data_IF_446378611896
#
_entry.id   IF_446378611896
#
_cell.length_a   1.000
_cell.length_b   1.000
_cell.length_c   1.000
_cell.angle_alpha   90.00
_cell.angle_beta   90.00
_cell.angle_gamma   90.00
#
_symmetry.space_group_name_H-M   'P 1'
#
loop_
_entity.id
_entity.type
_entity.pdbx_description
1 polymer ?
#
# COMPACT_ATOMS: atom_id res chain seq x y z
N UNK A 1 -28.13 27.51 18.43
CA UNK A 1 -27.03 28.75 19.16
C UNK A 1 -27.00 28.09 20.76
N UNK A 2 -25.85 27.83 21.09
CA UNK A 2 -24.47 28.28 21.26
C UNK A 2 -23.36 27.59 21.57
N UNK A 3 -22.19 28.23 20.75
CA UNK A 3 -20.64 27.26 20.65
C UNK A 3 -20.55 27.24 22.08
N UNK A 4 -20.01 26.76 22.56
CA UNK A 4 -18.33 27.05 23.84
C UNK A 4 -17.53 25.59 23.01
N UNK A 5 -16.29 26.14 22.39
CA UNK A 5 -15.14 25.99 22.67
C UNK A 5 -14.36 25.74 23.97
N UNK A 6 -14.23 25.10 24.30
CA UNK A 6 -12.70 24.63 25.65
C UNK A 6 -11.47 24.64 25.10
N UNK A 7 -10.81 25.64 25.06
CA UNK A 7 -9.54 25.45 24.84
C UNK A 7 -8.62 24.99 26.15
N UNK A 8 -7.66 24.80 25.95
CA UNK A 8 -6.09 24.91 26.69
C UNK A 8 -5.96 23.75 27.98
N UNK A 9 -5.10 22.86 27.38
CA UNK A 9 -4.41 23.03 28.74
C UNK A 9 -2.72 22.61 27.96
N UNK A 10 -2.44 23.62 27.58
CA UNK A 10 -0.15 24.04 27.87
C UNK A 10 0.02 22.72 28.92
N UNK A 11 0.73 21.44 28.73
CA UNK A 11 1.76 21.22 29.16
C UNK A 11 2.97 20.93 28.89
N UNK A 12 4.09 21.47 28.98
CA UNK A 12 5.18 21.30 28.82
C UNK A 12 6.10 20.44 29.65
N UNK A 13 6.34 19.15 28.64
CA UNK A 13 6.85 18.29 29.50
C UNK A 13 8.67 18.76 29.28
N UNK A 14 9.06 18.72 30.13
CA UNK A 14 10.96 19.26 30.60
C UNK A 14 11.39 18.25 29.65
N UNK A 15 12.83 18.60 29.03
CA UNK A 15 13.72 17.74 28.46
C UNK A 15 14.56 16.80 29.69
N UNK A 16 14.41 15.67 28.85
CA UNK A 16 15.13 14.98 29.48
C UNK A 16 16.13 14.06 28.63
N UNK A 17 17.35 13.62 28.97
CA UNK A 17 18.90 13.56 28.08
C UNK A 17 18.84 12.76 27.27
N UNK A 18 19.97 12.32 26.81
CA UNK A 18 20.25 11.53 25.84
C UNK A 18 20.40 10.13 26.01
N UNK A 19 20.12 8.66 25.41
CA UNK A 19 20.76 7.83 25.64
C UNK A 19 20.94 7.19 24.76
N UNK A 20 21.65 6.97 23.67
CA UNK A 20 22.06 5.76 22.25
C UNK A 20 21.45 4.42 22.81
N UNK A 21 20.34 4.02 22.04
CA UNK A 21 19.93 2.33 21.99
C UNK A 21 20.08 2.77 20.53
N UNK A 22 20.42 1.66 19.93
CA UNK A 22 21.13 1.38 18.64
C UNK A 22 19.13 0.77 17.79
N UNK A 23 19.07 0.61 16.79
CA UNK A 23 18.14 0.19 15.76
C UNK A 23 16.75 -0.73 16.43
N UNK A 24 15.67 -0.25 16.45
CA UNK A 24 14.62 -0.89 15.98
C UNK A 24 14.26 -0.88 14.55
N UNK A 25 15.12 -1.57 13.78
CA UNK A 25 14.53 -1.66 12.25
C UNK A 25 13.23 -2.21 12.98
N UNK A 26 11.94 -1.07 12.62
CA UNK A 26 10.59 -1.23 12.57
C UNK A 26 10.45 -1.40 11.26
N UNK A 27 10.11 -2.32 10.32
CA UNK A 27 9.61 -2.06 9.26
C UNK A 27 8.35 -1.53 9.04
N UNK A 28 8.60 -0.47 8.91
CA UNK A 28 7.20 0.45 8.63
C UNK A 28 7.12 -0.11 7.21
N UNK A 29 5.59 -0.51 6.99
CA UNK A 29 4.71 -0.55 5.99
C UNK A 29 5.14 0.77 5.27
N UNK A 30 5.66 1.59 4.51
CA UNK A 30 5.54 2.82 4.00
C UNK A 30 3.66 2.67 3.44
N UNK A 31 2.99 2.98 3.79
CA UNK A 31 2.01 3.34 2.87
C UNK A 31 2.18 4.65 2.12
N UNK A 32 3.35 4.37 1.33
CA UNK A 32 3.63 5.49 -0.21
C UNK A 32 1.67 5.88 -0.34
N UNK A 33 1.49 6.80 -0.35
CA UNK A 33 0.35 7.03 -1.68
C UNK A 33 1.22 7.57 -2.69
N UNK A 34 1.85 6.45 -3.33
CA UNK A 34 2.48 5.99 -4.66
C UNK A 34 1.32 6.45 -5.71
N UNK A 35 1.12 7.73 -6.69
CA UNK A 35 0.29 8.11 -7.42
C UNK A 35 0.72 6.98 -8.56
N UNK A 36 0.10 7.02 -9.62
CA UNK A 36 0.55 6.09 -10.57
C UNK A 36 1.59 5.95 -11.31
N UNK A 37 2.65 7.05 -11.22
CA UNK A 37 3.76 7.51 -12.00
C UNK A 37 4.80 6.06 -11.17
N UNK A 38 4.67 6.21 -10.07
CA UNK A 38 5.63 5.02 -9.40
C UNK A 38 5.66 3.62 -9.57
N UNK A 39 4.69 3.42 -10.18
CA UNK A 39 4.08 2.22 -10.64
C UNK A 39 4.22 1.74 -12.11
N UNK A 40 4.17 2.93 -12.76
CA UNK A 40 3.90 2.77 -14.05
C UNK A 40 4.89 1.77 -14.75
N UNK A 41 6.30 1.96 -14.37
CA UNK A 41 7.40 1.20 -14.82
C UNK A 41 7.17 -0.40 -14.42
N UNK A 42 6.59 -0.89 -13.76
CA UNK A 42 5.85 -1.86 -13.47
C UNK A 42 5.46 -3.39 -14.77
N UNK A 43 5.98 -4.22 -14.79
CA UNK A 43 5.30 -4.81 -16.17
C UNK A 43 4.42 -5.12 -16.09
N UNK A 44 3.24 -5.83 -14.41
CA UNK A 44 2.12 -5.97 -14.44
C UNK A 44 1.12 -4.71 -14.84
N UNK A 45 1.37 -3.23 -14.38
CA UNK A 45 0.96 -2.38 -14.10
C UNK A 45 -0.01 -1.85 -14.92
N UNK A 46 0.06 -1.84 -16.23
CA UNK A 46 -0.98 -1.59 -17.84
C UNK A 46 -2.00 -2.49 -17.15
N UNK A 47 -1.46 -4.12 -16.74
CA UNK A 47 -2.64 -4.79 -17.01
C UNK A 47 -3.56 -4.44 -15.83
N UNK A 48 -3.15 -4.33 -14.68
CA UNK A 48 -3.40 -4.36 -13.31
C UNK A 48 -4.73 -2.77 -13.19
N UNK A 49 -4.18 -2.21 -13.81
CA UNK A 49 -5.30 -0.71 -14.29
C UNK A 49 -6.39 -1.24 -15.02
N UNK A 50 -5.92 -1.82 -16.06
CA UNK A 50 -7.21 -2.10 -17.47
C UNK A 50 -7.65 -3.29 -16.89
N UNK A 51 -7.54 -3.98 -15.76
CA UNK A 51 -8.40 -4.76 -14.92
C UNK A 51 -9.04 -4.65 -13.51
N UNK A 52 -9.09 -3.37 -13.24
CA UNK A 52 -9.62 -3.17 -12.00
C UNK A 52 -10.02 -2.05 -11.94
N UNK A 53 -9.65 -1.05 -13.12
CA UNK A 53 -9.92 0.57 -13.69
C UNK A 53 -8.91 1.47 -12.43
N UNK A 54 -8.30 3.12 -13.20
CA UNK A 54 -7.97 3.73 -12.91
C UNK A 54 -7.71 4.70 -11.76
N UNK A 55 -9.01 3.73 -10.60
CA UNK A 55 -9.38 5.40 -9.71
C UNK A 55 -8.20 5.19 -8.94
N UNK A 56 -8.22 6.02 -7.87
CA UNK A 56 -6.85 6.55 -6.72
C UNK A 56 -6.81 5.53 -5.76
N UNK A 57 -5.90 4.35 -6.39
CA UNK A 57 -5.37 3.04 -5.50
C UNK A 57 -3.97 3.90 -4.94
N UNK A 58 -3.90 3.76 -3.56
CA UNK A 58 -2.76 3.36 -2.55
C UNK A 58 -2.28 2.09 -2.79
N UNK A 59 -1.09 1.93 -2.74
CA UNK A 59 -0.16 0.88 -3.25
C UNK A 59 0.83 0.65 -2.39
N UNK A 60 0.71 -0.59 -1.93
CA UNK A 60 1.70 -1.00 -1.09
C UNK A 60 2.73 -2.46 -0.97
N UNK A 61 3.45 -2.58 -1.21
CA UNK A 61 4.50 -3.79 -1.14
C UNK A 61 4.23 -4.62 -0.11
N UNK A 62 3.96 -4.97 -0.01
CA UNK A 62 4.43 -6.81 0.49
C UNK A 62 5.05 -7.70 0.67
N UNK A 63 5.52 -8.39 -0.55
CA UNK A 63 6.37 -8.55 -1.05
C UNK A 63 7.19 -8.44 -2.20
N UNK A 64 8.39 -8.10 -2.68
CA UNK A 64 9.13 -7.80 -3.45
C UNK A 64 10.69 -8.95 -3.69
N UNK A 65 10.52 -9.58 -4.31
CA UNK A 65 11.74 -11.09 -4.55
C UNK A 65 12.11 -11.20 -5.86
N UNK A 66 13.30 -12.37 -5.86
CA UNK A 66 13.36 -12.74 -7.47
C UNK A 66 12.37 -13.76 -8.10
N UNK A 67 11.14 -14.34 -6.99
CA UNK A 67 10.61 -15.26 -7.30
C UNK A 67 9.61 -14.14 -7.47
N UNK A 68 8.38 -13.53 -6.96
CA UNK A 68 7.20 -13.18 -6.89
C UNK A 68 7.53 -11.19 -6.13
N UNK A 69 6.39 -10.58 -7.23
CA UNK A 69 6.03 -9.63 -6.24
C UNK A 69 4.78 -9.84 -5.55
N UNK A 70 4.28 -9.34 -4.36
CA UNK A 70 2.61 -9.35 -3.82
C UNK A 70 2.41 -7.43 -3.61
N UNK A 71 1.25 -7.18 -4.46
CA UNK A 71 0.84 -5.67 -4.31
C UNK A 71 -0.33 -5.60 -3.23
N UNK A 72 -0.97 -5.12 -2.14
CA UNK A 72 -1.78 -4.69 -1.65
C UNK A 72 -2.31 -3.16 -2.45
N UNK A 73 -3.84 -3.10 -2.92
CA UNK A 73 -3.98 -1.85 -3.11
C UNK A 73 -5.44 -1.49 -2.46
N UNK A 74 -5.37 -0.22 -1.72
CA UNK A 74 -6.36 0.55 -0.87
C UNK A 74 -7.01 1.34 -1.59
N UNK A 75 -8.31 1.41 -1.69
CA UNK A 75 -9.03 2.72 -1.71
C UNK A 75 -8.58 4.20 -1.10
N UNK A 76 -9.37 5.12 -1.73
CA UNK A 76 -9.03 6.56 -0.96
C UNK A 76 -9.68 6.18 0.68
N UNK A 77 -10.05 5.91 0.83
CA UNK A 77 -10.94 5.24 2.58
C UNK A 77 -9.25 5.09 3.33
N UNK A 78 -8.40 4.12 2.53
CA UNK A 78 -7.50 3.48 3.07
C UNK A 78 -7.71 1.53 3.12
N UNK A 79 -9.12 1.21 2.66
CA UNK A 79 -9.74 -0.06 2.78
C UNK A 79 -9.13 -0.88 1.42
N UNK A 80 -8.72 -2.33 1.85
CA UNK A 80 -7.57 -2.82 0.87
C UNK A 80 -9.09 -3.53 0.04
N UNK A 81 -8.94 -3.24 -1.42
CA UNK A 81 -9.83 -3.82 -1.92
C UNK A 81 -9.11 -5.06 -3.41
N UNK A 82 -7.86 -4.85 -3.37
CA UNK A 82 -7.47 -6.12 -4.56
C UNK A 82 -6.15 -6.55 -3.78
N UNK A 83 -5.89 -7.62 -4.72
CA UNK A 83 -4.17 -7.82 -4.10
C UNK A 83 -3.73 -8.82 -5.21
N UNK A 84 -2.80 -7.84 -5.90
CA UNK A 84 -2.10 -8.26 -7.44
C UNK A 84 -0.47 -9.42 -6.73
N UNK A 85 -1.09 -10.46 -7.47
CA UNK A 85 0.48 -11.44 -7.38
C UNK A 85 0.89 -11.55 -8.51
N UNK A 86 2.50 -11.12 -9.06
CA UNK A 86 3.00 -11.40 -9.99
C UNK A 86 4.45 -12.37 -9.70
N UNK A 87 4.11 -13.65 -10.38
CA UNK A 87 5.16 -14.51 -10.34
C UNK A 87 6.24 -14.52 -11.55
N UNK A 88 7.22 -13.91 -11.29
CA UNK A 88 8.60 -13.34 -12.10
C UNK A 88 8.75 -14.23 -13.44
N UNK A 89 9.00 -15.57 -12.69
CA UNK A 89 9.66 -16.60 -14.01
C UNK A 89 8.81 -16.83 -14.63
N UNK A 90 7.40 -16.81 -14.54
CA UNK A 90 6.13 -17.48 -15.28
C UNK A 90 5.92 -16.20 -16.38
N UNK A 91 6.01 -14.99 -15.72
CA UNK A 91 5.55 -13.93 -16.11
C UNK A 91 3.87 -13.47 -15.79
N UNK A 92 3.70 -14.80 -14.77
CA UNK A 92 1.90 -14.92 -14.80
C UNK A 92 1.78 -13.69 -13.48
N UNK A 93 0.61 -13.01 -13.96
CA UNK A 93 -0.56 -11.80 -12.93
C UNK A 93 -1.20 -12.78 -12.46
N UNK A 94 -2.21 -12.48 -11.06
CA UNK A 94 -3.02 -13.02 -10.63
C UNK A 94 -3.72 -11.86 -9.45
N UNK A 95 -4.62 -11.08 -9.87
CA UNK A 95 -5.23 -10.16 -9.21
C UNK A 95 -6.80 -10.44 -8.49
N UNK A 96 -6.83 -10.52 -7.44
CA UNK A 96 -7.73 -10.87 -6.61
C UNK A 96 -8.25 -9.78 -5.79
N UNK A 97 -9.55 -9.93 -5.50
CA UNK A 97 -11.04 -9.06 -4.70
C UNK A 97 -10.37 -9.46 -3.37
N UNK A 98 -9.79 -8.39 -2.22
CA UNK A 98 -10.00 -8.94 -0.95
C UNK A 98 -10.97 -8.98 0.21
N UNK A 99 -12.59 -9.12 -0.58
CA UNK A 99 -13.95 -8.71 0.23
C UNK A 99 -14.60 -10.11 -0.48
N UNK A 100 -14.08 -10.42 -1.05
CA UNK A 100 -15.23 -11.80 -1.35
C UNK A 100 -13.93 -13.15 -2.04
N UNK A 101 -12.62 -12.74 -1.88
CA UNK A 101 -11.51 -13.92 -2.34
C UNK A 101 -11.59 -14.03 -4.07
N UNK A 102 -12.87 -13.09 -5.02
CA UNK A 102 -12.85 -13.34 -5.94
C UNK A 102 -11.53 -13.15 -7.23
N UNK A 103 -11.39 -14.08 -7.55
CA UNK A 103 -10.04 -13.87 -9.08
C UNK A 103 -11.00 -13.56 -9.74
N UNK A 104 -10.08 -12.24 -9.82
CA UNK A 104 -10.30 -11.32 -11.07
C UNK A 104 -9.78 -11.59 -12.84
N UNK A 105 -8.52 -11.83 -12.63
CA UNK A 105 -7.48 -11.97 -13.47
C UNK A 105 -6.33 -12.58 -12.92
N UNK A 106 -6.05 -14.10 -13.82
CA UNK A 106 -5.35 -15.04 -13.43
C UNK A 106 -4.29 -15.40 -15.25
N UNK A 107 -3.50 -14.50 -15.67
CA UNK A 107 -3.20 -15.29 -16.70
C UNK A 107 -1.53 -14.02 -16.79
N UNK A 108 -0.37 -15.18 -17.88
CA UNK A 108 0.82 -15.11 -18.62
C UNK A 108 -0.05 -13.40 -19.15
N UNK A 109 1.45 -12.63 -18.90
CA UNK A 109 1.41 -11.64 -19.86
C UNK A 109 2.57 -11.96 -20.87
N UNK A 110 2.37 -10.84 -21.74
CA UNK A 110 3.17 -11.32 -23.01
C UNK A 110 4.18 -10.04 -23.10
#
# INVERSE_FOLDING_TARGET
MSKKWITLLLSAFVLSACSDRASLDNTEATEEIGGHEEWADLPEYPTLIDTIGNDDYSIKTVTDNQGKRILLLSDSSGTEKYKSILIKDTNRLKIIKVDDDGEVFNEILD
#
